data_IF_072279572121
#
_entry.id   IF_072279572121
#
_cell.length_a   1.000
_cell.length_b   1.000
_cell.length_c   1.000
_cell.angle_alpha   90.00
_cell.angle_beta   90.00
_cell.angle_gamma   90.00
#
_symmetry.space_group_name_H-M   'P 1'
#
loop_
_entity.id
_entity.type
_entity.pdbx_description
1 polymer ?
#
# COMPACT_ATOMS: atom_id res chain seq x y z
N UNK A 1 4.42 15.89 7.27
CA UNK A 1 4.18 15.83 5.74
C UNK A 1 4.07 17.36 5.12
N UNK A 2 2.89 18.33 5.32
CA UNK A 2 2.79 19.67 4.45
C UNK A 2 3.92 20.74 5.53
N UNK A 3 4.07 20.37 6.91
CA UNK A 3 5.05 21.37 7.30
C UNK A 3 6.42 21.38 6.50
N UNK A 4 6.94 19.78 6.48
CA UNK A 4 8.09 19.87 5.07
C UNK A 4 7.68 20.27 3.93
N UNK A 5 6.71 20.93 3.41
CA UNK A 5 6.69 21.35 2.06
C UNK A 5 5.85 20.42 1.39
N UNK A 6 5.74 19.62 1.82
CA UNK A 6 4.75 18.76 0.70
C UNK A 6 2.73 19.13 0.37
N UNK A 7 2.96 20.00 -1.04
CA UNK A 7 1.74 20.94 -0.95
C UNK A 7 1.05 20.05 -1.21
N UNK A 8 -0.37 20.33 0.21
CA UNK A 8 -1.42 19.50 0.58
C UNK A 8 -2.62 18.93 -1.10
N UNK A 9 -2.42 20.00 -1.94
CA UNK A 9 -3.74 20.59 -2.96
C UNK A 9 -3.33 19.68 -3.88
N UNK A 10 -2.18 19.07 -4.39
CA UNK A 10 -1.70 18.48 -5.32
C UNK A 10 -2.31 16.90 -5.25
N UNK A 11 -3.40 15.93 -6.47
CA UNK A 11 -3.25 14.99 -5.83
C UNK A 11 -2.33 13.82 -5.87
N UNK A 12 -2.91 13.19 -5.11
CA UNK A 12 -1.94 12.11 -4.71
C UNK A 12 -2.47 11.02 -4.05
N UNK A 13 -1.29 9.90 -4.81
CA UNK A 13 -2.05 8.30 -4.40
C UNK A 13 -0.91 7.64 -2.71
N UNK A 14 -1.97 7.59 -1.84
CA UNK A 14 -1.52 6.87 -0.92
C UNK A 14 -1.52 5.69 -0.46
N UNK A 15 -0.81 5.18 -0.56
CA UNK A 15 -0.70 3.56 -0.83
C UNK A 15 0.00 3.25 0.98
N UNK A 16 -1.12 2.82 1.54
CA UNK A 16 -0.99 2.32 3.12
C UNK A 16 -1.35 1.02 3.01
N UNK A 17 -1.33 -0.07 4.62
CA UNK A 17 -1.82 -1.03 4.86
C UNK A 17 -3.29 -0.70 5.23
N UNK A 18 -3.75 -0.78 5.74
CA UNK A 18 -5.28 -0.27 6.51
C UNK A 18 -4.47 0.84 7.47
N UNK A 19 -5.83 0.77 8.17
CA UNK A 19 -6.03 1.26 9.28
C UNK A 19 -6.94 2.82 9.40
N UNK A 20 -7.81 2.80 10.34
CA UNK A 20 -8.89 3.88 9.68
C UNK A 20 -8.69 4.84 10.53
N UNK A 21 -7.47 5.34 11.75
CA UNK A 21 -7.04 6.38 11.77
C UNK A 21 -5.93 7.31 10.63
N UNK A 22 -5.17 6.42 9.93
CA UNK A 22 -4.61 6.84 9.17
C UNK A 22 -4.93 7.05 7.74
N UNK A 23 -6.20 6.59 7.62
CA UNK A 23 -7.51 6.52 6.65
C UNK A 23 -7.88 8.05 7.13
N UNK A 24 -8.25 8.07 7.74
CA UNK A 24 -8.85 9.60 8.69
C UNK A 24 -8.13 10.53 8.35
N UNK A 25 -6.67 10.45 8.82
CA UNK A 25 -5.54 11.37 8.94
C UNK A 25 -4.87 12.10 7.40
N UNK A 26 -5.01 10.85 6.47
CA UNK A 26 -4.88 11.63 5.55
C UNK A 26 -6.21 12.10 4.70
N UNK A 27 -7.73 12.11 5.15
CA UNK A 27 -8.82 12.22 4.66
C UNK A 27 -8.35 14.05 5.21
N UNK A 28 -8.00 14.37 6.34
CA UNK A 28 -8.31 15.48 6.97
C UNK A 28 -7.11 16.49 6.44
N UNK A 29 -6.22 16.02 6.33
CA UNK A 29 -4.61 16.85 5.57
C UNK A 29 -4.87 16.96 4.14
N UNK A 30 -5.64 15.97 3.30
CA UNK A 30 -5.45 15.78 1.75
C UNK A 30 -6.96 16.40 1.55
N UNK A 31 -8.08 15.88 2.19
CA UNK A 31 -9.43 16.20 1.39
C UNK A 31 -9.61 14.68 0.46
N UNK A 32 -10.82 14.61 0.38
CA UNK A 32 -11.62 14.16 -0.86
C UNK A 32 -10.85 13.48 -2.19
N UNK A 33 -10.01 14.53 -2.36
CA UNK A 33 -8.93 14.02 -3.57
C UNK A 33 -7.92 13.04 -3.22
N UNK A 34 -7.60 13.00 -2.18
CA UNK A 34 -7.05 11.91 -1.75
C UNK A 34 -7.00 10.31 -2.24
N UNK A 35 -6.44 9.74 -3.06
CA UNK A 35 -6.59 8.43 -3.52
C UNK A 35 -5.92 7.55 -3.01
N UNK A 36 -6.72 6.68 -1.86
CA UNK A 36 -6.16 5.96 -1.23
C UNK A 36 -6.10 4.30 -1.87
N UNK A 37 -4.99 3.49 -1.69
CA UNK A 37 -4.29 1.94 -2.17
C UNK A 37 -4.57 1.18 -0.81
N UNK A 38 -5.06 0.77 -0.72
CA UNK A 38 -4.83 -0.71 0.73
C UNK A 38 -4.10 -1.93 0.16
N UNK A 39 -2.91 -2.19 0.70
CA UNK A 39 -2.56 -4.01 -0.24
C UNK A 39 -3.07 -4.82 -0.05
N UNK A 40 -3.36 -5.29 -0.71
CA UNK A 40 -3.88 -6.24 -1.06
C UNK A 40 -3.18 -7.65 -0.84
N UNK A 41 -1.64 -7.81 -0.88
CA UNK A 41 -1.35 -8.79 0.50
C UNK A 41 -1.55 -8.98 1.76
N UNK A 42 -1.48 -7.97 2.40
CA UNK A 42 -2.50 -7.86 4.20
C UNK A 42 -3.89 -7.99 3.52
N UNK A 43 -4.51 -7.22 3.05
CA UNK A 43 -5.76 -7.39 3.11
C UNK A 43 -6.33 -9.23 2.84
N UNK A 44 -5.27 -9.87 1.89
CA UNK A 44 -5.10 -10.94 1.99
C UNK A 44 -4.99 -11.91 2.98
N UNK A 45 -3.74 -11.49 3.62
CA UNK A 45 -3.83 -12.24 5.06
C UNK A 45 -4.90 -12.23 6.44
N UNK A 46 -5.31 -10.75 6.05
CA UNK A 46 -6.20 -11.13 7.15
C UNK A 46 -7.66 -11.58 6.67
N UNK A 47 -8.04 -11.83 5.63
CA UNK A 47 -9.17 -12.55 5.37
C UNK A 47 -8.98 -14.10 5.69
N UNK A 48 -7.49 -14.68 5.50
CA UNK A 48 -6.74 -15.89 5.19
C UNK A 48 -7.21 -15.96 6.50
N UNK A 49 -6.93 -15.69 7.41
CA UNK A 49 -6.14 -15.96 8.94
C UNK A 49 -7.79 -15.76 10.03
N UNK A 50 -8.55 -15.35 9.19
CA UNK A 50 -10.21 -15.83 9.38
C UNK A 50 -10.91 -16.85 8.83
N UNK A 51 -10.36 -17.63 8.43
CA UNK A 51 -10.88 -18.98 7.63
C UNK A 51 -9.99 -19.88 8.20
N UNK A 52 -10.84 -21.17 8.24
CA UNK A 52 -10.01 -22.89 8.66
C UNK A 52 -9.17 -22.98 7.31
N UNK A 53 -8.58 -23.97 7.54
CA UNK A 53 -7.88 -24.14 6.47
C UNK A 53 -8.54 -24.99 5.28
N UNK A 54 -9.67 -25.55 4.98
CA UNK A 54 -10.49 -26.29 3.72
C UNK A 54 -10.71 -25.21 2.40
N UNK A 55 -11.41 -23.69 3.01
CA UNK A 55 -11.86 -23.05 2.33
C UNK A 55 -10.21 -21.72 1.76
N UNK A 56 -9.31 -21.76 2.91
CA UNK A 56 -8.75 -20.68 2.90
C UNK A 56 -7.81 -20.73 1.62
N UNK A 57 -7.55 -21.83 0.70
CA UNK A 57 -7.01 -21.92 -0.75
C UNK A 57 -7.59 -21.46 -1.80
N UNK A 58 -9.03 -22.03 -1.21
CA UNK A 58 -10.10 -21.52 -2.59
C UNK A 58 -10.35 -19.77 -2.60
N UNK A 59 -10.32 -19.99 -1.55
CA UNK A 59 -10.75 -17.79 -1.11
C UNK A 59 -9.04 -17.04 -1.38
N UNK A 60 -7.96 -17.89 -1.52
CA UNK A 60 -7.03 -17.14 -2.02
C UNK A 60 -7.22 -17.12 -3.50
N UNK A 61 -7.06 -18.21 -4.07
CA UNK A 61 -7.16 -18.35 -5.37
C UNK A 61 -8.20 -17.07 -5.93
N UNK A 62 -9.21 -16.63 -5.81
CA UNK A 62 -10.43 -16.06 -6.17
C UNK A 62 -9.72 -15.17 -5.99
N UNK A 63 -9.52 -14.81 -4.60
CA UNK A 63 -8.90 -13.24 -4.60
C UNK A 63 -8.06 -12.72 -5.35
N UNK A 64 -7.00 -13.50 -5.59
CA UNK A 64 -5.85 -13.02 -6.92
C UNK A 64 -6.45 -13.16 -7.75
N UNK A 65 -7.20 -13.93 -8.51
CA UNK A 65 -7.81 -13.57 -9.76
C UNK A 65 -8.73 -12.47 -9.87
N UNK A 66 -9.83 -12.20 -8.93
CA UNK A 66 -10.14 -10.91 -8.97
C UNK A 66 -9.50 -10.14 -8.98
N UNK A 67 -8.25 -9.79 -8.34
CA UNK A 67 -7.48 -8.36 -8.70
C UNK A 67 -7.30 -7.98 -10.10
N UNK A 68 -6.84 -9.64 -10.95
CA UNK A 68 -6.35 -8.56 -12.39
C UNK A 68 -8.32 -8.46 -13.24
N UNK A 69 -9.20 -8.62 -12.94
CA UNK A 69 -10.58 -7.78 -13.20
C UNK A 69 -10.59 -6.17 -13.05
N UNK A 70 -11.31 -5.77 -14.08
CA UNK A 70 -11.49 -4.17 -14.55
C UNK A 70 -12.46 -4.02 -12.34
N UNK A 71 -12.07 -3.02 -12.22
CA UNK A 71 -12.49 -2.43 -10.70
C UNK A 71 -13.98 -3.23 -10.38
N UNK A 72 -14.73 -2.94 -11.44
CA UNK A 72 -16.14 -2.98 -11.09
C UNK A 72 -16.91 -4.83 -11.17
N UNK A 73 -16.41 -5.22 -11.76
CA UNK A 73 -15.75 -6.50 -11.90
C UNK A 73 -15.17 -7.32 -10.31
N UNK A 74 -14.23 -6.66 -10.32
CA UNK A 74 -13.86 -7.14 -9.45
C UNK A 74 -14.33 -7.26 -7.97
N UNK A 75 -14.69 -5.94 -7.86
CA UNK A 75 -15.58 -5.86 -6.33
C UNK A 75 -16.61 -6.62 -6.82
N UNK A 76 -17.15 -6.45 -7.90
CA UNK A 76 -18.84 -7.74 -7.74
C UNK A 76 -18.57 -8.69 -6.94
N UNK A 77 -17.41 -9.14 -7.53
CA UNK A 77 -16.89 -10.83 -7.61
C UNK A 77 -16.68 -11.06 -5.70
N UNK A 78 -15.90 -10.00 -5.37
CA UNK A 78 -15.41 -9.98 -4.07
C UNK A 78 -16.96 -9.71 -2.51
N UNK A 79 -17.80 -8.96 -3.30
CA UNK A 79 -18.72 -8.82 -2.72
C UNK A 79 -19.60 -10.18 -2.69
N UNK A 80 -20.02 -10.77 -4.02
CA UNK A 80 -20.40 -12.17 -3.95
C UNK A 80 -19.56 -13.11 -3.11
N UNK A 81 -18.57 -13.09 -2.57
CA UNK A 81 -17.27 -13.83 -2.18
C UNK A 81 -17.66 -13.72 -0.75
N UNK A 82 -18.00 -12.64 -0.30
CA UNK A 82 -18.24 -12.15 1.10
C UNK A 82 -19.45 -12.83 1.31
N UNK A 83 -20.69 -12.25 0.32
CA UNK A 83 -21.92 -13.01 0.60
C UNK A 83 -21.52 -14.56 1.06
N UNK A 84 -21.07 -15.43 0.32
CA UNK A 84 -21.21 -17.09 0.50
C UNK A 84 -20.39 -16.73 2.32
N UNK A 85 -18.99 -16.16 2.49
CA UNK A 85 -18.57 -16.57 3.61
C UNK A 85 -19.51 -15.71 5.07
N UNK A 86 -20.78 -15.00 4.43
CA UNK A 86 -21.25 -14.53 5.54
C UNK A 86 -21.91 -15.63 6.73
N UNK A 87 -22.30 -16.48 6.09
CA UNK A 87 -23.13 -17.60 7.12
C UNK A 87 -22.38 -18.20 8.54
N UNK A 88 -21.38 -18.44 7.76
CA UNK A 88 -19.91 -19.55 8.39
C UNK A 88 -18.98 -18.88 8.81
N UNK A 89 -18.71 -17.66 8.41
CA UNK A 89 -16.84 -16.83 8.55
C UNK A 89 -17.61 -15.23 8.49
N UNK A 90 -18.62 -14.75 8.85
CA UNK A 90 -18.79 -13.17 9.21
C UNK A 90 -17.98 -11.91 9.00
N UNK A 91 -16.57 -12.64 10.01
CA UNK A 91 -15.53 -11.88 9.98
C UNK A 91 -14.80 -12.02 8.89
N UNK A 92 -14.49 -12.91 8.08
CA UNK A 92 -13.35 -13.06 6.97
C UNK A 92 -14.59 -12.32 6.01
N UNK A 93 -16.00 -12.41 5.88
CA UNK A 93 -16.55 -11.54 5.06
C UNK A 93 -16.49 -9.74 5.26
N UNK A 94 -16.96 -9.33 6.80
CA UNK A 94 -16.06 -8.23 7.00
C UNK A 94 -14.54 -7.36 6.52
N UNK A 95 -14.36 -8.62 7.14
CA UNK A 95 -12.81 -8.08 6.97
C UNK A 95 -12.31 -8.24 5.36
N UNK A 96 -13.26 -8.56 4.53
CA UNK A 96 -13.24 -8.62 2.28
C UNK A 96 -14.04 -7.58 2.29
N UNK A 97 -14.70 -7.03 2.95
CA UNK A 97 -15.39 -5.71 2.51
C UNK A 97 -14.67 -4.58 2.96
N UNK A 98 -14.13 -4.34 3.93
CA UNK A 98 -13.37 -3.35 4.74
C UNK A 98 -12.44 -2.56 3.65
N UNK A 99 -13.04 -1.57 3.00
CA UNK A 99 -11.52 -0.58 2.48
C UNK A 99 -11.81 -1.34 1.02
N UNK A 100 -12.67 -2.49 0.93
CA UNK A 100 -12.91 -2.87 -0.87
C UNK A 100 -12.57 -2.21 -1.85
N UNK A 101 -13.19 -0.75 -2.27
CA UNK A 101 -12.68 0.08 -3.44
C UNK A 101 -11.03 0.56 -3.72
N UNK A 102 -10.58 0.80 -1.90
CA UNK A 102 -9.35 0.80 -2.13
C UNK A 102 -8.43 -0.14 -2.25
N UNK A 103 -9.42 -1.38 -2.33
CA UNK A 103 -7.81 -2.70 -2.70
C UNK A 103 -8.28 -2.17 -4.83
N UNK A 104 -9.12 -1.77 -4.82
CA UNK A 104 -9.11 -1.61 -6.80
C UNK A 104 -8.56 -0.16 -7.35
N UNK A 105 -8.04 0.64 -6.56
CA UNK A 105 -7.68 2.32 -6.57
C UNK A 105 -6.85 2.43 -8.02
N UNK A 106 -5.94 1.03 -8.28
CA UNK A 106 -4.89 1.15 -8.61
C UNK A 106 -5.28 0.93 -10.05
N UNK A 107 -6.58 -0.37 -10.29
CA UNK A 107 -7.01 -0.37 -11.09
C UNK A 107 -7.83 0.62 -11.78
N UNK A 108 -8.54 1.17 -11.49
CA UNK A 108 -9.40 2.31 -11.38
C UNK A 108 -8.58 3.59 -12.28
N UNK A 109 -7.24 3.61 -11.93
CA UNK A 109 -6.49 4.75 -12.19
C UNK A 109 -5.92 4.17 -13.76
N UNK A 110 -5.88 2.56 -14.08
CA UNK A 110 -5.20 1.87 -15.30
C UNK A 110 -4.08 2.02 -15.26
N UNK A 111 -3.46 1.54 -14.44
CA UNK A 111 -1.70 1.60 -14.48
C UNK A 111 -1.13 0.72 -14.86
N UNK A 112 -0.01 1.10 -15.71
CA UNK A 112 0.54 -0.08 -16.18
C UNK A 112 0.80 -1.53 -15.50
N UNK A 113 0.82 -3.12 -16.01
CA UNK A 113 1.07 -4.05 -14.83
C UNK A 113 2.42 -3.78 -14.18
N UNK A 114 2.98 -3.01 -14.32
CA UNK A 114 4.29 -3.25 -13.50
C UNK A 114 4.72 -2.09 -12.40
N UNK A 115 3.59 -1.16 -12.64
CA UNK A 115 3.04 -0.43 -11.37
C UNK A 115 2.04 -0.94 -10.48
N UNK A 116 0.91 -1.54 -10.75
CA UNK A 116 -0.02 -2.07 -10.56
C UNK A 116 0.62 -2.75 -9.63
N UNK A 117 1.49 -4.27 -9.92
CA UNK A 117 2.35 -5.00 -9.49
C UNK A 117 3.14 -4.37 -8.21
N UNK A 118 3.68 -3.17 -8.10
CA UNK A 118 4.41 -2.48 -7.14
C UNK A 118 3.69 -1.63 -5.96
N UNK A 119 2.58 -0.87 -6.55
CA UNK A 119 1.78 -0.06 -5.91
C UNK A 119 0.68 -0.73 -5.43
N UNK A 120 0.44 -2.38 -5.55
CA UNK A 120 -0.84 -3.35 -5.13
C UNK A 120 0.00 -3.81 -4.09
N UNK A 121 1.44 -3.65 -3.58
CA UNK A 121 2.05 -4.37 -2.38
C UNK A 121 2.22 -2.91 -1.12
N UNK A 122 2.46 -3.19 0.01
CA UNK A 122 3.24 -2.39 0.66
C UNK A 122 4.68 -3.13 0.57
N UNK A 123 5.29 -3.62 0.18
CA UNK A 123 6.59 -4.03 -0.14
C UNK A 123 7.58 -3.18 -0.10
N UNK A 124 7.39 -2.15 -0.98
CA UNK A 124 8.46 -1.19 -1.19
C UNK A 124 8.53 -0.33 0.81
N UNK A 125 7.91 -0.33 1.76
CA UNK A 125 7.69 0.03 3.07
C UNK A 125 8.39 -1.08 4.08
N UNK A 126 7.70 -2.31 3.74
CA UNK A 126 7.91 -3.81 4.27
C UNK A 126 9.57 -4.17 4.28
N UNK A 127 9.98 -3.75 3.06
CA UNK A 127 11.78 -4.67 2.85
C UNK A 127 12.30 -3.84 4.04
N UNK A 128 12.26 -2.36 3.79
CA UNK A 128 13.03 -1.71 4.70
C UNK A 128 12.72 -1.84 6.34
N UNK A 129 11.36 -2.12 6.63
CA UNK A 129 11.21 -2.58 7.94
C UNK A 129 11.85 -3.81 8.18
N UNK A 130 11.94 -4.56 7.24
CA UNK A 130 12.68 -6.06 7.88
C UNK A 130 13.76 -5.83 7.95
N UNK A 131 14.71 -4.59 7.29
CA UNK A 131 16.12 -4.86 7.67
C UNK A 131 16.05 -3.62 8.81
N UNK A 132 15.09 -3.03 9.82
CA UNK A 132 15.31 -2.50 10.90
C UNK A 132 15.25 -3.99 11.96
N UNK A 133 13.73 -4.36 11.55
CA UNK A 133 14.22 -6.04 12.28
C UNK A 133 15.10 -6.48 12.75
N UNK A 134 16.20 -6.72 11.33
CA UNK A 134 17.33 -7.26 11.49
C UNK A 134 18.29 -7.04 12.03
N UNK A 135 18.57 -5.75 12.22
CA UNK A 135 19.65 -4.53 12.89
C UNK A 135 19.63 -4.77 14.02
N UNK A 136 18.21 -4.48 14.61
CA UNK A 136 17.40 -3.69 15.64
C UNK A 136 17.25 -5.69 16.49
N UNK A 137 17.33 -6.23 16.26
CA UNK A 137 16.77 -7.65 16.73
C UNK A 137 18.01 -8.38 17.46
N UNK A 138 19.51 -7.90 17.72
CA UNK A 138 20.38 -8.01 19.00
C UNK A 138 20.03 -7.38 20.04
N UNK A 139 19.65 -6.48 19.72
CA UNK A 139 19.35 -5.13 20.83
C UNK A 139 18.28 -5.58 22.29
N UNK A 140 18.67 -6.61 23.01
CA UNK A 140 17.63 -6.99 23.89
C UNK A 140 17.70 -5.85 25.20
N UNK A 141 18.60 -5.21 25.43
CA UNK A 141 18.66 -4.10 26.67
C UNK A 141 18.12 -2.49 25.99
N UNK A 142 16.83 -2.02 26.20
CA UNK A 142 16.33 -0.90 25.66
C UNK A 142 16.49 0.26 26.91
N UNK A 143 17.32 1.20 27.08
CA UNK A 143 17.65 2.24 27.87
C UNK A 143 16.54 3.03 28.58
N UNK A 144 16.28 3.75 27.27
CA UNK A 144 15.26 5.31 26.77
C UNK A 144 14.85 5.43 25.32
N UNK A 145 13.88 6.16 24.98
CA UNK A 145 13.48 6.25 23.73
C UNK A 145 14.52 6.81 22.94
N UNK A 146 15.43 7.69 23.03
CA UNK A 146 16.86 8.31 21.90
C UNK A 146 17.15 6.90 21.55
N UNK A 147 17.40 5.90 22.20
CA UNK A 147 18.24 4.67 22.07
C UNK A 147 17.44 3.43 20.76
N UNK A 148 16.42 3.91 20.95
CA UNK A 148 15.28 3.35 19.89
C UNK A 148 14.73 4.30 18.89
N UNK A 149 15.43 5.26 18.95
CA UNK A 149 15.48 6.30 17.58
C UNK A 149 16.79 6.28 17.06
N UNK A 150 17.56 6.58 17.38
CA UNK A 150 18.94 5.90 17.07
C UNK A 150 19.20 5.15 16.41
N UNK A 151 18.80 3.58 16.97
CA UNK A 151 18.53 2.19 15.89
C UNK A 151 17.88 2.49 14.82
N UNK A 152 16.40 2.97 15.02
CA UNK A 152 15.72 3.35 14.20
C UNK A 152 16.11 3.67 13.10
N UNK A 153 17.14 4.66 13.15
CA UNK A 153 17.87 5.43 12.16
C UNK A 153 18.62 4.81 11.47
N UNK A 154 19.48 4.28 12.29
CA UNK A 154 20.90 4.02 11.76
C UNK A 154 20.26 2.60 11.56
N UNK A 155 19.67 1.54 11.49
CA UNK A 155 19.15 0.44 10.29
C UNK A 155 18.22 1.24 8.71
N UNK A 156 17.56 2.22 8.96
CA UNK A 156 16.89 2.98 8.33
C UNK A 156 18.08 3.26 7.17
N UNK A 157 19.26 4.15 7.64
CA UNK A 157 20.18 4.75 6.76
C UNK A 157 21.15 3.26 6.11
N UNK A 158 20.75 2.46 6.67
CA UNK A 158 21.59 1.14 5.97
C UNK A 158 20.80 0.34 5.21
N UNK A 159 19.73 0.37 5.37
CA UNK A 159 18.40 0.04 4.42
C UNK A 159 18.57 0.98 3.07
N UNK A 160 18.85 1.81 3.00
CA UNK A 160 18.80 2.76 2.30
C UNK A 160 19.77 2.78 1.41
N UNK A 161 21.16 2.64 1.75
CA UNK A 161 22.31 1.85 1.08
C UNK A 161 21.30 0.97 -0.54
N UNK A 162 21.04 -0.07 -0.03
CA UNK A 162 20.23 -0.88 -0.97
C UNK A 162 19.29 -0.61 -1.79
N UNK A 163 18.60 0.57 -1.96
CA UNK A 163 17.29 0.81 -2.58
C UNK A 163 17.40 1.00 -3.77
N UNK A 164 16.25 0.39 -4.48
CA UNK A 164 16.61 0.45 -5.87
C UNK A 164 14.97 1.13 -6.18
N UNK A 165 15.16 1.48 -7.84
CA UNK A 165 14.33 2.06 -8.47
C UNK A 165 12.61 0.94 -8.55
N UNK A 166 11.70 1.42 -7.99
CA UNK A 166 10.25 0.70 -8.18
C UNK A 166 10.38 0.04 -9.64
N UNK A 167 9.65 -1.00 -9.41
CA UNK A 167 9.06 -1.50 -10.89
C UNK A 167 7.67 -0.79 -11.68
N UNK A 168 8.22 -0.70 -12.90
CA UNK A 168 7.40 0.68 -13.54
C UNK A 168 8.48 2.05 -13.59
N UNK A 169 8.80 2.01 -12.87
CA UNK A 169 9.71 3.79 -13.04
C UNK A 169 10.04 3.98 -14.05
N UNK A 170 10.00 3.65 -15.12
CA UNK A 170 10.34 4.42 -16.24
C UNK A 170 8.52 4.98 -16.52
N UNK A 171 7.69 4.05 -16.22
CA UNK A 171 6.19 4.66 -16.68
C UNK A 171 5.43 5.39 -15.48
N UNK A 172 6.29 5.78 -14.69
CA UNK A 172 5.55 7.12 -13.73
C UNK A 172 4.61 8.25 -14.28
N UNK A 173 5.11 8.16 -15.77
CA UNK A 173 4.58 9.06 -16.25
C UNK A 173 2.63 9.32 -16.02
N UNK A 174 2.68 8.16 -16.43
CA UNK A 174 1.09 7.65 -16.49
C UNK A 174 0.45 7.37 -15.07
N UNK A 175 0.75 7.28 -14.07
CA UNK A 175 0.56 7.64 -12.63
C UNK A 175 0.20 9.07 -12.40
N UNK A 176 1.34 9.60 -12.94
CA UNK A 176 1.04 11.50 -13.02
C UNK A 176 -0.06 11.70 -13.67
N UNK A 177 -0.21 11.27 -15.18
CA UNK A 177 -1.24 11.84 -15.94
C UNK A 177 -2.33 11.31 -15.48
N UNK A 178 -2.44 10.42 -14.48
CA UNK A 178 -4.06 9.56 -13.80
C UNK A 178 -3.52 10.52 -12.73
N UNK A 179 -3.20 11.23 -12.29
CA UNK A 179 -3.09 12.29 -11.00
C UNK A 179 -3.48 13.59 -11.69
N UNK A 180 -3.73 13.84 -12.48
CA UNK A 180 -4.02 15.12 -13.65
C UNK A 180 -3.09 16.20 -13.36
N UNK A 181 -1.61 15.73 -13.43
CA UNK A 181 -0.43 16.30 -14.09
C UNK A 181 -0.40 16.40 -15.16
N UNK A 182 0.18 17.21 -15.58
CA UNK A 182 0.84 17.66 -16.91
C UNK A 182 2.01 16.35 -17.40
N UNK A 183 2.05 15.98 -18.39
CA UNK A 183 2.88 15.20 -18.78
C UNK A 183 4.72 16.19 -19.17
N UNK A 184 5.15 16.42 -17.74
CA UNK A 184 6.08 17.20 -17.66
C UNK A 184 7.36 17.06 -19.22
N UNK A 185 7.30 17.37 -19.78
CA UNK A 185 8.46 17.45 -20.72
C UNK A 185 9.50 18.24 -20.24
N UNK A 186 9.50 18.49 -19.08
CA UNK A 186 11.06 18.53 -18.66
C UNK A 186 11.75 17.49 -17.75
N UNK A 187 13.40 16.89 -18.11
CA UNK A 187 13.88 15.99 -17.66
C UNK A 187 13.77 16.40 -16.39
N UNK A 188 13.71 14.98 -15.47
CA UNK A 188 13.77 15.42 -13.73
C UNK A 188 15.74 15.44 -14.02
N UNK A 189 15.83 16.24 -12.86
CA UNK A 189 17.41 16.81 -12.85
C UNK A 189 17.76 16.07 -12.08
N UNK A 190 18.22 15.00 -12.13
CA UNK A 190 18.91 13.77 -11.32
C UNK A 190 19.66 14.07 -10.35
N UNK A 191 20.58 15.57 -10.67
CA UNK A 191 21.58 16.30 -9.85
C UNK A 191 21.01 17.61 -8.52
N UNK A 192 19.34 17.46 -8.39
CA UNK A 192 18.53 18.37 -7.50
C UNK A 192 18.73 17.45 -6.09
N UNK A 193 19.86 18.37 -5.50
CA UNK A 193 19.82 17.64 -3.66
C UNK A 193 18.82 18.22 -3.24
N UNK A 194 18.08 17.28 -2.08
CA UNK A 194 16.96 18.20 -1.53
C UNK A 194 17.55 18.92 -0.31
N UNK A 195 17.43 20.17 0.01
CA UNK A 195 17.67 20.77 0.72
C UNK A 195 17.17 20.40 2.28
#
# INVERSE_FOLDING_TARGET
MVKRGIDASRQRLFVIDGGKALRSGIKEVYGEQALVRRCRIHKLRNVLERLPDPPRMQVRSMMHATYKLPEKDGMAKLRQQAKWLTPEHPDAAASLLEGLQETFTVNRLQLTPALIRCLASTNIIENPNGGVRRVSGRVTRWRDPDMVLRWATAAFLEAEKSFRRIQGFRDLWVLAVALGRAPSGKPVDANAKAA
#
